data_IF_463029968035
#
_entry.id   IF_463029968035
#
_cell.length_a   1.000
_cell.length_b   1.000
_cell.length_c   1.000
_cell.angle_alpha   90.00
_cell.angle_beta   90.00
_cell.angle_gamma   90.00
#
_symmetry.space_group_name_H-M   'P 1'
#
loop_
_entity.id
_entity.type
_entity.pdbx_description
1 polymer ?
#
# COMPACT_ATOMS: atom_id res chain seq x y z
N UNK A 1 -10.43 -9.72 2.23
CA UNK A 1 -8.70 -9.44 2.12
C UNK A 1 -9.48 -7.71 1.95
N UNK A 2 -8.30 -6.58 2.72
CA UNK A 2 -8.36 -5.54 2.35
C UNK A 2 -8.31 -4.76 1.32
N UNK A 3 -7.69 -4.65 0.62
CA UNK A 3 -7.27 -3.84 -1.01
C UNK A 3 -9.28 -3.44 -1.44
N UNK A 4 -9.09 -2.18 -2.42
CA UNK A 4 -10.23 -1.39 -2.57
C UNK A 4 -10.01 -2.10 -4.16
N UNK A 5 -11.05 -0.94 -4.89
CA UNK A 5 -11.52 -1.28 -5.97
C UNK A 5 -10.53 -0.85 -7.36
N UNK A 6 -9.67 0.04 -7.08
CA UNK A 6 -8.53 0.25 -8.15
C UNK A 6 -7.56 -0.88 -8.02
N UNK A 7 -6.91 -1.37 -7.18
CA UNK A 7 -6.42 -2.99 -7.06
C UNK A 7 -7.21 -3.87 -7.68
N UNK A 8 -8.26 -3.91 -7.43
CA UNK A 8 -9.33 -5.11 -7.70
C UNK A 8 -9.17 -4.84 -9.98
N UNK A 9 -9.64 -3.90 -9.77
CA UNK A 9 -9.69 -3.35 -11.16
C UNK A 9 -8.09 -3.23 -11.86
N UNK A 10 -6.81 -3.52 -11.24
CA UNK A 10 -5.13 -3.47 -11.90
C UNK A 10 -5.14 -4.97 -12.13
N UNK A 11 -5.59 -6.13 -11.00
CA UNK A 11 -5.48 -7.45 -10.90
C UNK A 11 -6.07 -7.97 -12.25
N UNK A 12 -7.80 -6.98 -13.04
CA UNK A 12 -8.42 -7.80 -14.01
C UNK A 12 -7.32 -7.41 -14.94
N UNK A 13 -7.28 -6.19 -15.09
CA UNK A 13 -5.95 -5.77 -16.02
C UNK A 13 -5.11 -5.93 -16.53
N UNK A 14 -4.32 -5.99 -15.65
CA UNK A 14 -2.57 -6.33 -15.76
C UNK A 14 -2.31 -7.95 -15.52
N UNK A 15 -3.36 -9.34 -16.33
CA UNK A 15 -2.95 -10.20 -16.02
C UNK A 15 -2.24 -11.00 -16.75
N UNK A 16 -0.53 -10.43 -16.55
CA UNK A 16 0.42 -10.59 -16.92
C UNK A 16 2.11 -11.38 -16.40
N UNK A 17 2.59 -12.31 -16.48
CA UNK A 17 3.52 -13.49 -16.01
C UNK A 17 3.01 -13.47 -14.60
N UNK A 18 3.57 -14.53 -13.85
CA UNK A 18 3.33 -14.51 -12.42
C UNK A 18 3.73 -14.07 -11.24
N UNK A 19 4.93 -13.18 -11.69
CA UNK A 19 5.36 -12.37 -10.24
C UNK A 19 4.64 -11.12 -10.10
N UNK A 20 4.23 -11.73 -8.82
CA UNK A 20 4.19 -10.41 -7.71
C UNK A 20 5.11 -9.60 -7.18
N UNK A 21 4.57 -8.35 -6.61
CA UNK A 21 5.59 -7.50 -6.18
C UNK A 21 6.34 -7.93 -5.15
N UNK A 22 7.67 -7.40 -5.19
CA UNK A 22 8.40 -8.17 -4.04
C UNK A 22 8.03 -7.49 -2.68
N UNK A 23 8.04 -8.39 -1.62
CA UNK A 23 7.45 -8.48 -0.01
C UNK A 23 8.17 -7.31 0.08
N UNK A 24 9.66 -7.20 0.16
CA UNK A 24 10.30 -5.52 0.87
C UNK A 24 9.92 -4.54 0.28
N UNK A 25 9.77 -4.74 -1.13
CA UNK A 25 8.63 -3.36 -1.54
C UNK A 25 7.44 -3.10 -1.11
N UNK A 26 7.07 -4.47 -0.69
CA UNK A 26 5.29 -4.27 0.11
C UNK A 26 5.65 -3.27 1.64
N UNK A 27 6.75 -4.42 1.80
CA UNK A 27 7.01 -3.54 3.20
C UNK A 27 7.28 -1.68 3.39
N UNK A 28 8.38 -1.74 2.11
CA UNK A 28 9.01 -0.55 2.19
C UNK A 28 7.76 0.56 1.54
N UNK A 29 6.33 0.54 0.86
CA UNK A 29 5.58 1.28 1.04
C UNK A 29 4.86 1.19 2.52
N UNK A 30 4.70 0.03 3.22
CA UNK A 30 4.05 0.70 4.25
C UNK A 30 4.99 1.96 5.30
N UNK A 31 6.39 1.58 5.16
CA UNK A 31 7.16 2.67 6.07
C UNK A 31 6.98 4.08 5.10
N UNK A 32 7.10 3.71 4.02
CA UNK A 32 6.54 5.42 3.05
C UNK A 32 4.76 5.92 4.03
N UNK A 33 4.42 4.77 3.69
CA UNK A 33 2.61 5.52 4.30
C UNK A 33 2.75 5.93 5.90
N UNK A 34 3.26 5.06 6.81
CA UNK A 34 3.78 5.11 8.02
C UNK A 34 4.69 6.45 8.26
N UNK A 35 5.47 6.95 7.69
CA UNK A 35 6.24 8.04 7.54
C UNK A 35 5.37 9.05 7.24
N UNK A 36 4.85 9.46 6.32
CA UNK A 36 3.78 10.45 5.82
C UNK A 36 2.98 10.68 6.56
N UNK A 37 1.87 9.81 7.29
CA UNK A 37 0.89 10.16 8.16
C UNK A 37 1.81 10.91 9.49
N UNK A 38 2.54 10.52 10.11
CA UNK A 38 3.38 10.84 11.24
C UNK A 38 3.83 12.34 10.87
N UNK A 39 4.49 12.90 9.05
CA UNK A 39 4.63 13.94 9.08
C UNK A 39 3.36 14.77 8.77
N UNK A 40 2.27 14.38 8.15
CA UNK A 40 1.00 15.01 8.27
C UNK A 40 0.34 15.74 9.18
N UNK A 41 0.79 14.51 10.58
CA UNK A 41 0.30 15.28 11.53
C UNK A 41 0.78 16.28 12.47
N UNK A 42 2.33 16.13 11.87
CA UNK A 42 3.02 16.93 12.54
C UNK A 42 3.06 18.26 12.17
N UNK A 43 2.42 18.50 10.90
CA UNK A 43 2.35 19.63 10.00
C UNK A 43 0.92 20.55 10.15
N UNK A 44 0.23 19.76 11.72
CA UNK A 44 -1.44 19.46 11.02
C UNK A 44 -2.33 20.00 9.83
N UNK A 45 -2.08 18.94 9.16
CA UNK A 45 -2.33 18.56 7.73
C UNK A 45 -3.24 17.10 7.73
N UNK A 46 -3.33 16.64 9.46
CA UNK A 46 -3.84 15.03 9.18
C UNK A 46 -4.24 15.34 10.65
N UNK A 47 -6.15 14.98 11.20
CA UNK A 47 -6.48 14.82 12.62
C UNK A 47 -5.60 13.85 13.11
N UNK A 48 -5.24 13.47 14.09
CA UNK A 48 -4.68 12.79 15.28
C UNK A 48 -5.30 11.13 14.93
N UNK A 49 -6.47 10.94 15.32
CA UNK A 49 -7.27 10.10 15.13
C UNK A 49 -7.10 9.35 14.21
N UNK A 50 -7.13 10.10 12.56
CA UNK A 50 -7.12 10.00 11.36
C UNK A 50 -5.97 8.67 11.47
N UNK A 51 -4.76 9.81 11.60
CA UNK A 51 -3.20 9.63 11.26
C UNK A 51 -2.47 8.08 12.19
N UNK A 52 -3.13 8.34 13.46
CA UNK A 52 -2.89 7.03 14.22
C UNK A 52 -3.61 5.92 13.77
N UNK A 53 -4.77 5.91 13.56
CA UNK A 53 -5.15 4.52 12.81
C UNK A 53 -4.30 4.38 11.77
N UNK A 54 -3.91 5.20 10.69
CA UNK A 54 -3.49 5.28 9.51
C UNK A 54 -1.73 4.33 9.74
N UNK A 55 -0.93 5.05 11.08
CA UNK A 55 0.30 4.58 11.33
C UNK A 55 0.51 3.46 11.77
N UNK A 56 -0.64 2.83 12.39
CA UNK A 56 -1.03 1.07 12.78
C UNK A 56 -1.33 0.66 11.42
N UNK A 57 -2.14 0.96 11.14
CA UNK A 57 -2.07 -0.03 9.63
C UNK A 57 -1.03 -0.19 8.83
N UNK A 58 -0.27 1.00 8.61
CA UNK A 58 0.67 0.93 7.52
C UNK A 58 1.94 0.43 8.31
N UNK A 59 2.23 -0.02 9.63
CA UNK A 59 3.24 -0.55 10.60
C UNK A 59 3.25 -2.09 10.69
N UNK A 60 1.21 -2.40 10.30
CA UNK A 60 1.28 -3.90 10.07
C UNK A 60 1.67 -4.25 8.99
N UNK A 61 1.74 -3.15 7.28
CA UNK A 61 2.31 -3.53 6.16
C UNK A 61 3.73 -3.48 5.97
N UNK A 62 4.30 -2.31 7.02
CA UNK A 62 5.59 -2.72 7.12
C UNK A 62 6.38 -3.77 7.80
N UNK A 63 5.61 -4.09 8.51
CA UNK A 63 5.61 -5.96 9.41
C UNK A 63 5.66 -7.03 8.59
N UNK A 64 4.67 -6.90 7.42
CA UNK A 64 4.61 -7.80 6.79
C UNK A 64 3.23 -8.46 7.40
N UNK A 65 2.64 -7.98 8.17
CA UNK A 65 1.54 -8.91 8.42
C UNK A 65 0.31 -8.60 7.52
N UNK A 66 0.60 -8.16 6.80
CA UNK A 66 -0.73 -7.91 5.53
C UNK A 66 -0.12 -8.46 4.01
N UNK A 67 1.01 -8.92 4.00
CA UNK A 67 1.51 -9.39 2.41
C UNK A 67 0.17 -9.65 1.12
N UNK A 68 -0.73 -10.71 2.08
CA UNK A 68 -1.72 -11.68 1.33
C UNK A 68 -2.50 -10.27 1.16
N UNK A 69 -2.63 -9.26 0.84
CA UNK A 69 -3.10 -8.04 0.46
C UNK A 69 -3.20 -7.09 -0.79
N UNK A 70 -1.98 -7.51 -1.39
CA UNK A 70 -1.13 -7.42 -2.05
C UNK A 70 -0.85 -8.27 -3.46
N UNK A 71 -1.71 -8.14 -4.06
CA UNK A 71 -2.18 -9.37 -5.12
C UNK A 71 -1.54 -8.77 -6.82
N UNK A 72 -1.00 -7.69 -6.92
CA UNK A 72 -0.88 -7.18 -8.27
C UNK A 72 0.58 -7.90 -8.42
N UNK A 73 0.25 -8.08 -9.81
CA UNK A 73 1.47 -8.55 -10.89
C UNK A 73 2.80 -7.22 -10.83
N UNK A 74 4.32 -7.49 -10.97
CA UNK A 74 5.21 -6.86 -11.54
C UNK A 74 4.50 -6.14 -12.71
N UNK A 75 4.15 -6.55 -13.48
CA UNK A 75 4.16 -6.05 -14.97
C UNK A 75 2.78 -5.46 -14.71
N UNK A 76 2.84 -4.29 -13.96
CA UNK A 76 1.67 -3.73 -14.05
C UNK A 76 2.12 -2.06 -14.90
N UNK A 77 2.10 -0.77 -14.55
CA UNK A 77 2.25 0.39 -15.11
C UNK A 77 3.97 0.75 -14.47
N UNK A 78 4.15 1.46 -15.89
CA UNK A 78 5.86 1.83 -15.57
C UNK A 78 6.09 3.09 -14.00
N UNK A 79 5.18 3.28 -14.17
CA UNK A 79 4.78 4.58 -12.19
C UNK A 79 4.80 4.21 -11.07
N UNK A 80 4.34 2.56 -10.62
CA UNK A 80 3.97 1.43 -9.94
C UNK A 80 2.78 2.09 -9.62
N UNK A 81 1.89 3.48 -10.15
CA UNK A 81 0.70 3.95 -9.39
C UNK A 81 0.08 2.36 -8.63
N UNK A 82 -0.21 1.28 -9.70
CA UNK A 82 -1.16 0.72 -9.07
C UNK A 82 -0.75 0.22 -7.47
N UNK A 83 0.62 -0.46 -7.55
CA UNK A 83 1.34 -0.45 -6.12
C UNK A 83 0.58 0.26 -5.20
N UNK A 84 1.09 1.15 -5.42
CA UNK A 84 0.62 2.75 -4.56
C UNK A 84 -0.87 2.66 -4.29
N UNK A 85 -1.69 2.87 -4.90
CA UNK A 85 -3.14 2.80 -4.92
C UNK A 85 -3.17 0.86 -3.72
N UNK A 86 -2.33 0.35 -4.05
CA UNK A 86 -2.97 -0.70 -3.32
C UNK A 86 -2.62 -0.83 -1.92
N UNK A 87 -1.45 0.22 -1.60
CA UNK A 87 -0.85 0.37 -0.33
C UNK A 87 -2.14 1.61 -0.01
N UNK A 88 -2.54 2.34 -0.50
CA UNK A 88 -3.21 3.44 -0.14
C UNK A 88 -5.00 2.51 0.32
N UNK A 89 -4.97 1.47 -0.64
CA UNK A 89 -6.56 0.99 0.05
C UNK A 89 -6.33 0.29 1.08
N UNK A 90 -5.03 -0.42 0.94
CA UNK A 90 -5.11 -2.15 2.23
C UNK A 90 -4.23 -0.82 3.74
#
# INVERSE_FOLDING_TARGET
>A
KYWGAQTQRSLGNFKIGNETMPLPLIRALGIVKMAAAKANMQLDNLDAKIGDAIVTAATEVANGALNDHFPLAVWQTGSGTQSNMNANEV
#
